data_IF_217605106874
#
_entry.id   IF_217605106874
#
_cell.length_a   1.000
_cell.length_b   1.000
_cell.length_c   1.000
_cell.angle_alpha   90.00
_cell.angle_beta   90.00
_cell.angle_gamma   90.00
#
_symmetry.space_group_name_H-M   'P 1'
#
loop_
_entity.id
_entity.type
_entity.pdbx_description
1 polymer ?
#
# COMPACT_ATOMS: atom_id res chain seq x y z
N UNK A 1 18.14 -18.19 -1.86
CA UNK A 1 17.44 -16.45 -1.83
C UNK A 1 16.73 -16.65 -0.57
N UNK A 2 17.29 -15.67 0.77
CA UNK A 2 16.50 -15.09 1.53
C UNK A 2 14.52 -14.70 0.71
N UNK A 3 14.03 -15.39 1.10
CA UNK A 3 12.59 -14.86 0.25
C UNK A 3 12.43 -13.16 1.15
N UNK A 4 12.07 -12.67 0.28
CA UNK A 4 11.54 -11.79 0.63
C UNK A 4 10.68 -11.57 2.37
N UNK A 5 11.04 -11.30 3.32
CA UNK A 5 10.12 -11.25 4.34
C UNK A 5 9.57 -10.39 4.77
N UNK A 6 9.72 -8.92 4.91
CA UNK A 6 8.95 -7.91 5.25
C UNK A 6 8.91 -7.02 4.01
N UNK A 7 7.64 -6.34 4.12
CA UNK A 7 7.07 -5.33 3.58
C UNK A 7 7.08 -3.74 4.30
N UNK A 8 7.57 -2.71 4.23
CA UNK A 8 6.87 -1.38 4.64
C UNK A 8 6.02 -0.54 4.12
N UNK A 9 5.01 0.11 3.90
CA UNK A 9 4.52 0.89 2.77
C UNK A 9 4.14 2.43 4.64
N UNK A 10 5.13 3.08 3.94
CA UNK A 10 5.33 4.46 5.16
C UNK A 10 3.93 5.60 4.60
N UNK A 11 3.02 5.28 5.08
CA UNK A 11 1.54 6.17 5.44
C UNK A 11 2.06 7.22 5.99
N UNK A 12 0.89 8.68 5.60
CA UNK A 12 0.96 10.00 6.45
C UNK A 12 0.67 9.56 8.10
N UNK A 13 0.13 8.88 8.59
CA UNK A 13 -0.48 8.66 9.67
C UNK A 13 -0.03 7.49 10.04
N UNK A 14 0.28 6.85 9.80
CA UNK A 14 0.58 4.80 10.34
C UNK A 14 1.77 4.37 9.25
N UNK A 15 2.48 3.33 9.79
CA UNK A 15 3.25 2.60 9.01
C UNK A 15 3.15 0.83 8.87
N UNK A 16 2.32 1.03 7.91
CA UNK A 16 2.20 -0.37 7.56
C UNK A 16 3.07 -1.41 7.21
N UNK A 17 3.29 -2.79 7.93
CA UNK A 17 4.00 -3.55 8.43
C UNK A 17 3.70 -5.05 8.00
N UNK A 18 4.41 -5.92 6.49
CA UNK A 18 3.86 -7.16 6.19
C UNK A 18 5.07 -8.45 6.37
N UNK A 19 4.87 -8.87 7.21
CA UNK A 19 5.64 -10.18 7.59
C UNK A 19 5.25 -11.15 7.21
N UNK A 20 6.41 -12.11 6.38
CA UNK A 20 6.59 -13.63 5.83
C UNK A 20 6.97 -14.18 7.04
N UNK A 21 7.02 -15.37 7.86
CA UNK A 21 7.63 -16.24 8.67
C UNK A 21 8.58 -17.50 8.23
N UNK A 22 8.10 -17.68 6.68
CA UNK A 22 8.37 -18.73 5.96
C UNK A 22 6.69 -20.01 5.73
N UNK A 23 5.97 -19.71 6.18
CA UNK A 23 4.45 -20.42 6.29
C UNK A 23 2.95 -19.52 6.21
N UNK A 24 3.31 -18.22 6.32
CA UNK A 24 2.20 -17.36 6.51
C UNK A 24 2.61 -16.13 6.77
N UNK A 25 1.95 -14.69 5.53
CA UNK A 25 1.80 -13.47 6.19
C UNK A 25 1.38 -13.00 7.72
N UNK A 26 1.93 -11.84 8.32
CA UNK A 26 1.41 -11.46 9.62
C UNK A 26 1.60 -9.70 8.69
N UNK A 27 0.49 -9.22 9.34
CA UNK A 27 0.24 -7.24 9.14
C UNK A 27 0.21 -7.00 10.54
N UNK A 28 0.81 -5.63 10.23
CA UNK A 28 0.70 -5.48 11.51
C UNK A 28 0.61 -3.39 11.18
N UNK A 29 0.27 -2.84 11.60
CA UNK A 29 0.09 -1.36 11.99
C UNK A 29 0.39 -0.41 12.71
N UNK A 30 1.09 0.78 12.92
CA UNK A 30 1.25 1.46 14.64
C UNK A 30 1.66 2.97 13.84
N UNK A 31 2.18 3.82 14.87
CA UNK A 31 2.85 5.02 14.81
C UNK A 31 4.40 4.91 13.70
N UNK A 32 5.20 5.56 13.33
CA UNK A 32 6.63 6.01 13.39
C UNK A 32 7.19 4.87 14.55
N UNK A 33 7.96 4.07 13.86
CA UNK A 33 9.27 2.86 14.37
C UNK A 33 10.48 2.87 14.03
N UNK A 34 11.51 3.61 13.99
CA UNK A 34 12.58 3.88 13.53
C UNK A 34 13.56 2.82 14.05
N UNK A 35 13.50 2.33 15.43
CA UNK A 35 14.10 1.00 16.14
C UNK A 35 13.92 -0.43 14.99
N UNK A 36 12.26 -0.68 14.74
CA UNK A 36 12.07 -1.82 13.89
C UNK A 36 12.32 -1.63 12.83
N UNK A 37 12.08 -0.35 11.81
CA UNK A 37 12.49 0.01 10.97
C UNK A 37 14.42 -0.50 10.51
N UNK A 38 15.08 -0.34 11.36
CA UNK A 38 16.55 -0.47 11.63
C UNK A 38 16.74 -1.63 11.76
N UNK A 39 16.07 -2.24 12.44
CA UNK A 39 16.61 -4.11 12.60
C UNK A 39 16.22 -4.89 11.59
N UNK A 40 14.58 -4.12 10.56
CA UNK A 40 14.08 -4.91 9.62
C UNK A 40 15.59 -4.90 8.73
N UNK A 41 15.87 -3.60 8.49
CA UNK A 41 16.90 -3.60 7.27
C UNK A 41 18.57 -4.01 7.55
N UNK A 42 18.96 -4.01 8.63
CA UNK A 42 20.07 -5.12 9.24
C UNK A 42 19.87 -6.05 9.26
N UNK A 43 18.63 -7.05 8.83
CA UNK A 43 18.18 -8.38 8.82
C UNK A 43 17.82 -8.72 7.32
N UNK A 44 18.21 -7.89 5.96
CA UNK A 44 17.47 -7.33 4.59
C UNK A 44 16.47 -8.16 4.82
N UNK A 45 16.12 -8.33 3.12
CA UNK A 45 14.88 -8.72 2.34
C UNK A 45 13.58 -7.66 3.50
N UNK A 46 13.87 -6.42 3.18
CA UNK A 46 13.13 -5.22 3.40
C UNK A 46 12.48 -4.69 1.65
N UNK A 47 11.40 -4.83 1.48
CA UNK A 47 10.54 -4.05 0.43
C UNK A 47 10.01 -2.47 0.99
N UNK A 48 9.79 -2.00 0.53
CA UNK A 48 9.93 -0.70 1.27
C UNK A 48 8.62 0.43 -0.22
N UNK A 49 7.57 1.38 0.37
CA UNK A 49 6.89 1.90 -0.39
C UNK A 49 6.64 3.12 0.50
N UNK A 50 6.44 4.58 -0.03
CA UNK A 50 6.24 5.63 0.86
C UNK A 50 5.49 6.73 -0.08
N UNK A 51 4.21 7.14 0.76
CA UNK A 51 3.77 8.01 0.23
C UNK A 51 3.62 9.60 1.70
N UNK A 52 4.10 8.86 3.05
CA UNK A 52 4.03 9.98 3.93
C UNK A 52 5.70 10.06 3.89
N UNK A 53 6.45 10.60 5.07
CA UNK A 53 7.22 11.31 5.45
C UNK A 53 8.38 10.09 5.77
N UNK A 54 9.49 10.08 5.06
CA UNK A 54 10.56 8.71 5.47
C UNK A 54 11.32 9.65 6.00
N UNK A 55 12.00 8.99 7.48
CA UNK A 55 12.83 9.16 8.44
C UNK A 55 13.60 9.18 7.90
N UNK A 56 14.92 10.41 7.94
CA UNK A 56 16.04 10.66 7.70
C UNK A 56 17.32 9.96 8.50
N UNK A 57 16.85 9.50 9.33
CA UNK A 57 17.98 9.34 10.31
C UNK A 57 17.96 7.53 10.15
N UNK A 58 17.46 7.07 9.52
CA UNK A 58 17.18 6.02 9.12
C UNK A 58 17.65 5.92 7.15
N UNK A 59 18.73 5.20 7.01
CA UNK A 59 19.04 5.37 5.37
C UNK A 59 18.69 4.40 4.87
N UNK A 60 17.50 4.54 4.20
CA UNK A 60 16.89 3.29 3.62
C UNK A 60 17.28 2.98 2.18
N UNK A 61 17.90 1.66 1.51
CA UNK A 61 17.87 1.54 0.58
C UNK A 61 17.20 2.30 -0.81
N UNK A 62 17.65 2.53 -1.90
CA UNK A 62 16.63 2.98 -2.70
C UNK A 62 16.57 1.78 -3.64
N UNK A 63 17.58 1.07 -3.73
CA UNK A 63 17.04 -0.18 -4.95
C UNK A 63 15.89 -0.92 -4.41
N UNK A 64 15.53 -0.96 -3.11
CA UNK A 64 14.40 -1.84 -2.23
C UNK A 64 12.63 -0.80 -2.38
N UNK A 65 13.32 0.09 -3.03
CA UNK A 65 12.00 1.21 -3.24
C UNK A 65 10.90 0.60 -3.95
N UNK A 66 9.37 0.23 -3.85
CA UNK A 66 8.50 0.57 -4.91
C UNK A 66 7.89 1.83 -4.84
N UNK A 67 7.69 1.85 -6.36
CA UNK A 67 7.13 3.35 -6.88
C UNK A 67 5.43 3.08 -6.94
N UNK A 68 4.63 3.65 -8.05
CA UNK A 68 3.53 3.07 -8.52
C UNK A 68 4.10 2.76 -9.88
N UNK A 69 5.14 2.95 -10.26
CA UNK A 69 5.30 2.79 -11.51
C UNK A 69 6.24 0.75 -11.79
N UNK A 70 6.21 0.38 -10.03
CA UNK A 70 6.56 -1.05 -9.95
C UNK A 70 5.34 -1.94 -9.99
N UNK A 71 4.50 -1.11 -9.73
CA UNK A 71 3.11 -1.75 -9.71
C UNK A 71 2.68 -2.40 -11.25
N UNK A 72 2.03 -3.69 -11.52
CA UNK A 72 1.14 -4.20 -12.67
C UNK A 72 -0.24 -3.36 -12.84
N UNK A 73 -0.23 -1.83 -12.28
CA UNK A 73 -1.70 -1.51 -12.79
C UNK A 73 -1.66 -0.93 -14.31
N UNK A 74 -2.92 -1.39 -14.56
CA UNK A 74 -2.87 -0.86 -16.02
C UNK A 74 -3.81 0.29 -15.97
N UNK A 75 -3.27 1.56 -16.63
CA UNK A 75 -3.79 2.65 -16.27
C UNK A 75 -3.61 3.83 -15.30
N UNK A 76 -2.69 3.39 -14.62
CA UNK A 76 -2.10 3.90 -13.60
C UNK A 76 -1.43 5.11 -13.67
N UNK A 77 -2.12 6.55 -13.55
CA UNK A 77 -1.41 8.01 -13.98
C UNK A 77 -0.05 7.63 -13.06
N UNK A 78 0.88 8.44 -13.24
CA UNK A 78 2.23 8.83 -12.54
C UNK A 78 1.47 9.55 -11.23
N UNK A 79 0.76 11.31 -10.86
CA UNK A 79 0.32 11.16 -9.88
C UNK A 79 -0.36 10.29 -8.64
N UNK A 80 -0.69 8.99 -9.33
CA UNK A 80 -1.47 8.11 -7.99
C UNK A 80 -0.06 7.67 -6.96
N UNK A 81 -0.95 7.81 -5.56
CA UNK A 81 -0.17 7.70 -4.49
C UNK A 81 0.17 5.81 -4.69
N UNK A 82 1.30 5.30 -4.53
CA UNK A 82 1.76 4.11 -4.56
C UNK A 82 0.86 3.39 -3.58
N UNK A 83 0.72 3.64 -2.70
CA UNK A 83 -0.50 2.89 -1.25
C UNK A 83 -1.67 2.45 -1.82
N UNK A 84 -2.49 4.01 -2.87
CA UNK A 84 -3.65 3.50 -3.82
C UNK A 84 -3.14 2.25 -5.09
N UNK A 85 -2.32 2.31 -5.52
CA UNK A 85 -1.94 1.36 -6.63
C UNK A 85 -1.13 0.23 -5.93
N UNK A 86 -0.77 0.10 -4.81
CA UNK A 86 -0.84 -1.29 -4.56
C UNK A 86 -1.80 -1.90 -3.61
N UNK A 87 -2.64 -1.19 -3.25
CA UNK A 87 -4.22 -1.58 -2.44
C UNK A 87 -5.35 -1.84 -4.03
N UNK A 88 -5.32 -1.63 -4.73
CA UNK A 88 -6.29 -1.79 -5.81
C UNK A 88 -5.68 -2.86 -6.48
N UNK A 89 -4.50 -2.87 -7.14
CA UNK A 89 -3.85 -4.20 -7.68
C UNK A 89 -4.20 -5.33 -6.91
N UNK A 90 -3.51 -5.01 -5.44
CA UNK A 90 -3.56 -6.34 -4.56
C UNK A 90 -5.36 -7.02 -4.42
N UNK A 91 -6.45 -5.99 -4.01
CA UNK A 91 -7.35 -5.95 -4.48
C UNK A 91 -8.27 -6.93 -5.44
N UNK A 92 -7.49 -6.52 -6.98
CA UNK A 92 -7.97 -6.81 -8.03
C UNK A 92 -7.39 -8.36 -8.27
N UNK A 93 -5.98 -8.66 -7.68
CA UNK A 93 -5.91 -10.02 -7.98
C UNK A 93 -6.35 -10.84 -6.73
N UNK A 94 -6.78 -10.09 -5.72
CA UNK A 94 -7.44 -11.50 -5.14
C UNK A 94 -8.97 -12.00 -5.16
N UNK A 95 -9.69 -10.54 -5.90
CA UNK A 95 -10.80 -11.15 -6.42
C UNK A 95 -10.90 -11.97 -7.70
N UNK A 96 -9.71 -11.93 -8.56
CA UNK A 96 -9.66 -12.73 -9.45
C UNK A 96 -9.49 -13.97 -8.97
N UNK A 97 -8.81 -14.46 -7.94
CA UNK A 97 -8.48 -15.88 -7.13
C UNK A 97 -9.08 -15.92 -6.56
N UNK A 98 -10.36 -15.45 -5.81
CA UNK A 98 -11.81 -16.12 -5.52
C UNK A 98 -12.60 -16.07 -6.04
N UNK A 99 -12.29 -15.85 -7.13
CA UNK A 99 -13.34 -16.55 -8.47
C UNK A 99 -14.43 -15.21 -8.04
N UNK A 100 -14.29 -13.90 -8.01
CA UNK A 100 -15.31 -13.05 -7.76
C UNK A 100 -15.62 -12.82 -9.43
N UNK A 101 -16.93 -11.83 -9.62
CA UNK A 101 -17.01 -11.98 -10.76
C UNK A 101 -17.07 -10.30 -10.93
N UNK A 102 -15.79 -10.27 -11.48
CA UNK A 102 -15.33 -8.64 -11.88
C UNK A 102 -15.50 -8.08 -13.61
N UNK A 103 -16.88 -8.56 -14.11
CA UNK A 103 -17.29 -7.96 -15.47
C UNK A 103 -18.14 -6.53 -15.47
N UNK A 104 -18.11 -5.94 -14.46
CA UNK A 104 -18.38 -4.95 -13.82
C UNK A 104 -17.08 -4.00 -13.26
N UNK A 105 -16.12 -4.94 -13.04
CA UNK A 105 -14.71 -3.60 -12.47
C UNK A 105 -14.59 -4.01 -11.23
N UNK A 106 -14.14 -3.56 -10.69
CA UNK A 106 -13.75 -3.39 -9.06
C UNK A 106 -13.65 -1.86 -8.84
N UNK A 107 -14.14 -1.56 -7.57
CA UNK A 107 -14.39 -0.50 -6.62
C UNK A 107 -13.65 -0.72 -5.23
N UNK A 108 -12.78 -0.02 -5.50
CA UNK A 108 -12.02 -0.12 -4.13
C UNK A 108 -11.97 0.90 -3.34
N UNK A 109 -12.78 0.40 -1.95
CA UNK A 109 -12.99 1.93 -0.85
C UNK A 109 -12.21 1.76 0.02
N UNK A 110 -11.19 2.57 0.66
CA UNK A 110 -10.08 2.76 1.74
C UNK A 110 -10.29 3.72 2.76
N UNK A 111 -10.84 3.09 3.90
CA UNK A 111 -11.36 4.31 4.73
C UNK A 111 -10.51 4.99 6.01
N UNK A 112 -9.39 5.28 5.90
CA UNK A 112 -8.52 6.04 6.62
C UNK A 112 -8.96 7.06 7.26
N UNK A 113 -7.44 8.34 6.96
CA UNK A 113 -7.18 9.51 7.49
C UNK A 113 -8.23 10.46 6.46
N UNK A 114 -8.19 9.73 5.27
CA UNK A 114 -8.92 10.00 4.03
C UNK A 114 -9.73 8.94 3.52
N UNK A 115 -10.72 9.27 2.88
CA UNK A 115 -11.45 7.62 2.06
C UNK A 115 -11.03 8.06 0.77
N UNK A 116 -10.44 6.81 0.42
CA UNK A 116 -10.07 7.17 -1.17
C UNK A 116 -11.47 6.19 -1.77
N UNK A 117 -11.50 6.07 -2.87
CA UNK A 117 -11.99 5.48 -3.94
C UNK A 117 -11.36 4.93 -4.87
N UNK A 118 -11.22 3.86 -5.61
CA UNK A 118 -10.15 3.85 -6.75
C UNK A 118 -11.13 2.98 -7.44
N UNK A 119 -11.40 2.72 -8.84
CA UNK A 119 -12.34 2.11 -9.54
C UNK A 119 -11.34 2.07 -10.57
N UNK A 120 -11.42 0.29 -10.65
CA UNK A 120 -10.51 -0.49 -12.02
C UNK A 120 -12.01 -0.61 -13.54
N UNK A 121 -11.75 -1.02 -14.11
CA UNK A 121 -12.61 -1.66 -15.30
C UNK A 121 -12.66 -3.11 -15.06
N UNK A 122 -13.35 -3.71 -16.03
CA UNK A 122 -13.48 -5.17 -16.05
C UNK A 122 -12.19 -5.70 -16.98
N UNK A 123 -10.97 -4.95 -17.15
CA UNK A 123 -10.18 -6.05 -17.78
C UNK A 123 -8.64 -5.45 -16.41
N UNK A 124 -9.53 -4.97 -15.26
CA UNK A 124 -7.93 -4.59 -14.39
C UNK A 124 -7.75 -3.45 -14.58
N UNK A 125 -7.88 -2.11 -14.82
CA UNK A 125 -7.20 -0.76 -15.32
C UNK A 125 -7.58 -0.20 -14.66
N UNK A 126 -7.09 1.13 -14.26
CA UNK A 126 -7.41 2.20 -13.64
C UNK A 126 -8.37 2.74 -14.16
N UNK A 127 -9.25 3.49 -13.67
CA UNK A 127 -10.24 4.29 -14.57
C UNK A 127 -10.96 5.64 -14.35
N UNK A 128 -10.07 5.80 -12.68
CA UNK A 128 -10.73 6.66 -12.00
C UNK A 128 -10.79 6.71 -10.27
N UNK A 129 -10.87 7.75 -9.45
CA UNK A 129 -11.19 7.77 -8.36
C UNK A 129 -11.64 8.85 -7.59
N UNK A 130 -11.93 9.07 -6.63
CA UNK A 130 -12.01 9.77 -5.42
C UNK A 130 -11.22 9.93 -4.09
N UNK A 131 -10.74 11.24 -3.48
CA UNK A 131 -10.78 11.28 -2.59
C UNK A 131 -11.51 12.32 -1.74
N UNK A 132 -11.46 11.62 -0.77
CA UNK A 132 -12.66 12.67 0.27
C UNK A 132 -11.94 12.55 1.83
N UNK A 133 -12.03 13.51 2.93
CA UNK A 133 -11.43 13.58 4.59
C UNK A 133 -12.40 12.40 5.00
N UNK A 134 -11.95 11.37 6.12
CA UNK A 134 -12.63 10.59 6.32
C UNK A 134 -13.13 10.95 7.19
N UNK A 135 -13.68 9.93 7.99
CA UNK A 135 -15.03 9.99 8.98
C UNK A 135 -13.97 11.39 10.58
N UNK A 136 -13.20 10.87 10.98
CA UNK A 136 -12.65 11.19 12.09
C UNK A 136 -12.72 13.09 11.40
N UNK A 137 -12.17 13.38 10.49
CA UNK A 137 -11.91 14.47 9.83
C UNK A 137 -13.23 15.41 9.68
N UNK A 138 -14.23 15.08 9.12
CA UNK A 138 -15.33 15.09 8.43
C UNK A 138 -16.23 15.15 10.44
N UNK A 139 -16.05 14.72 11.17
CA UNK A 139 -16.53 14.89 12.41
C UNK A 139 -15.95 15.99 13.21
N UNK A 140 -14.80 16.36 13.31
CA UNK A 140 -13.86 17.36 13.59
C UNK A 140 -14.08 18.36 12.88
N UNK A 141 -14.58 18.46 11.63
CA UNK A 141 -14.97 19.83 10.88
C UNK A 141 -16.19 20.35 10.73
N UNK A 142 -17.37 19.65 12.00
CA UNK A 142 -18.44 19.99 12.05
C UNK A 142 -18.54 20.70 13.68
#
# INVERSE_FOLDING_TARGET
MPSVSRGLLIGNSRWHWAEHDGSRWRFDHGPQDCARLTAAQQQGGLIWAAVGSVPVEVALEQQDRLTSRDVPLPGCPDWLGVDRVLGAWAAWDISQTSGLDLGSGLLLADAGTVLSLTLLNAEGAFVGGQLSPGLRLQLAAM
#
